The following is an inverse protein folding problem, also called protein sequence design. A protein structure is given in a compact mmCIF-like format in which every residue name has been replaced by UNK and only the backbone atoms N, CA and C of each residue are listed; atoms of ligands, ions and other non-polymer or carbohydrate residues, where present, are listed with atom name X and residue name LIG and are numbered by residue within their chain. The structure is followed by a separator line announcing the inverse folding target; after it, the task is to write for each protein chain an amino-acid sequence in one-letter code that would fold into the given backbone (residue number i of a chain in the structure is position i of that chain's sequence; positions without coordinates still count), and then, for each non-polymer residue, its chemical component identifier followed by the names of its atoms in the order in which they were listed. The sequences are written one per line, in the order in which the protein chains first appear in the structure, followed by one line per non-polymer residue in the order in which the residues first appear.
data_IF_693195497986
#
_entry.id   IF_693195497986
#
_cell.length_a   1.000
_cell.length_b   1.000
_cell.length_c   1.000
_cell.angle_alpha   90.00
_cell.angle_beta   90.00
_cell.angle_gamma   90.00
#
_symmetry.space_group_name_H-M   'P 1'
#
loop_
_entity.id
_entity.type
_entity.pdbx_description
1 polymer ?
#
# COMPACT_ATOMS: atom_id res chain seq x y z
N UNK A 1 1.92 5.80 7.75
CA UNK A 1 3.35 5.23 7.78
C UNK A 1 4.50 5.67 6.97
N UNK A 2 3.91 5.82 5.41
CA UNK A 2 4.65 6.87 5.15
C UNK A 2 5.09 8.80 4.93
N UNK A 3 4.13 8.83 5.93
CA UNK A 3 3.32 9.94 6.11
C UNK A 3 4.55 11.25 6.66
N UNK A 4 5.69 10.70 7.13
CA UNK A 4 6.59 11.20 7.39
C UNK A 4 7.69 11.54 6.36
N UNK A 5 7.46 10.81 5.27
CA UNK A 5 8.33 10.56 4.21
C UNK A 5 8.47 11.53 3.80
N UNK A 6 9.89 12.38 2.81
CA UNK A 6 9.28 13.33 1.40
C UNK A 6 9.27 12.25 0.40
N UNK A 7 8.40 12.74 -0.24
CA UNK A 7 7.90 12.57 -1.89
C UNK A 7 9.41 12.18 -3.02
N UNK A 8 10.53 13.09 -2.68
CA UNK A 8 12.24 12.35 -3.21
C UNK A 8 12.69 11.16 -2.71
N UNK A 9 12.40 10.86 -1.79
CA UNK A 9 13.06 10.31 -0.91
C UNK A 9 12.04 8.50 -1.27
N UNK A 10 11.23 8.51 -1.25
CA UNK A 10 10.22 7.51 -2.09
C UNK A 10 10.26 7.51 -3.39
N UNK A 11 10.67 8.30 -4.05
CA UNK A 11 11.10 8.07 -5.49
C UNK A 11 11.81 7.66 -5.41
N UNK A 12 13.22 7.96 -4.69
CA UNK A 12 14.41 7.08 -5.13
C UNK A 12 14.28 5.74 -4.57
N UNK A 13 13.84 5.44 -3.70
CA UNK A 13 13.50 4.09 -3.83
C UNK A 13 12.64 3.17 -4.21
N UNK A 14 11.53 3.64 -4.66
CA UNK A 14 10.88 2.97 -6.14
C UNK A 14 11.45 3.27 -7.33
N UNK A 15 12.91 4.10 -7.69
CA UNK A 15 13.79 3.47 -8.67
C UNK A 15 14.72 2.64 -8.70
N UNK A 16 15.29 2.63 -7.14
CA UNK A 16 16.12 1.85 -6.95
C UNK A 16 15.61 0.34 -7.02
N UNK A 17 14.57 -0.10 -6.51
CA UNK A 17 13.75 -1.22 -6.32
C UNK A 17 12.46 -1.44 -7.36
N UNK A 18 12.39 -2.19 -7.86
CA UNK A 18 11.38 -1.94 -8.76
C UNK A 18 10.28 -3.24 -7.94
N UNK A 19 10.40 -3.68 -7.03
CA UNK A 19 9.42 -5.04 -6.83
C UNK A 19 9.00 -3.70 -5.28
N UNK A 20 9.44 -3.32 -5.04
CA UNK A 20 8.79 -1.63 -3.86
C UNK A 20 8.61 -1.15 -4.61
N UNK A 21 8.71 -0.09 -5.96
CA UNK A 21 7.69 0.56 -6.85
C UNK A 21 6.15 -0.75 -6.85
N UNK A 22 6.01 -1.44 -7.53
CA UNK A 22 5.25 -2.45 -7.31
C UNK A 22 4.37 -2.68 -6.18
N UNK A 23 4.91 -3.08 -5.18
CA UNK A 23 4.17 -3.35 -4.16
C UNK A 23 3.44 -1.76 -3.20
N UNK A 24 4.25 -0.71 -3.31
CA UNK A 24 3.77 0.65 -3.20
C UNK A 24 2.51 0.69 -3.99
N UNK A 25 2.56 0.77 -5.17
CA UNK A 25 1.36 0.83 -6.05
C UNK A 25 0.31 0.29 -5.83
N UNK A 26 0.36 -1.22 -5.55
CA UNK A 26 -0.54 -2.23 -5.16
C UNK A 26 -1.41 -1.69 -3.89
N UNK A 27 -0.43 -1.54 -2.92
CA UNK A 27 -1.06 -0.69 -1.76
C UNK A 27 -1.73 0.17 -1.64
N UNK A 28 -1.29 1.71 -2.92
CA UNK A 28 -2.45 2.61 -3.21
C UNK A 28 -3.07 2.43 -3.67
N UNK A 29 -3.54 1.21 -4.24
CA UNK A 29 -4.74 1.00 -5.09
C UNK A 29 -5.63 0.28 -4.12
N UNK A 30 -5.40 -0.48 -3.29
CA UNK A 30 -5.95 -1.01 -2.43
C UNK A 30 -6.86 -0.19 -1.71
N UNK A 31 -5.60 0.72 -0.81
CA UNK A 31 -6.33 1.58 -0.04
C UNK A 31 -7.65 2.69 -1.01
N UNK A 32 -7.29 2.90 -1.93
CA UNK A 32 -8.17 3.70 -2.84
C UNK A 32 -9.67 2.47 -2.82
N UNK A 33 -9.51 1.48 -3.34
CA UNK A 33 -10.61 0.56 -3.13
C UNK A 33 -11.07 0.34 -2.22
N UNK A 34 -10.57 0.38 -0.88
CA UNK A 34 -11.21 -0.05 0.24
C UNK A 34 -12.08 1.32 0.70
N UNK A 35 -11.24 2.51 0.38
CA UNK A 35 -12.34 3.67 1.11
C UNK A 35 -13.45 3.75 0.06
N UNK A 36 -13.29 3.55 -1.26
CA UNK A 36 -14.78 3.61 -2.43
C UNK A 36 -15.87 2.86 -1.59
N UNK A 37 -15.28 1.62 -1.08
CA UNK A 37 -16.20 0.68 -0.35
C UNK A 37 -16.91 0.56 0.17
N UNK A 38 -16.15 1.46 1.46
CA UNK A 38 -16.66 1.92 2.63
C UNK A 38 -17.87 3.00 2.22
N UNK A 39 -17.39 3.67 1.35
CA UNK A 39 -18.42 5.06 1.21
C UNK A 39 -19.40 4.57 0.29
N UNK A 40 -19.15 3.45 -0.07
CA UNK A 40 -20.53 3.27 -0.93
C UNK A 40 -20.28 2.86 -2.37
N UNK A 41 -19.23 4.12 -2.90
CA UNK A 41 -18.88 4.09 -4.40
C UNK A 41 -18.88 3.11 -5.09
N UNK A 42 -18.19 2.22 -4.83
CA UNK A 42 -17.98 0.61 -4.95
C UNK A 42 -18.51 -0.40 -4.41
N UNK A 43 -19.55 -1.08 -5.08
CA UNK A 43 -20.06 -1.77 -4.53
C UNK A 43 -20.06 -3.58 -4.22
N UNK A 44 -19.33 -3.65 -2.74
CA UNK A 44 -18.78 -5.01 -2.73
C UNK A 44 -19.65 -5.40 -1.43
N UNK A 45 -19.21 -6.36 -1.04
CA UNK A 45 -20.17 -6.99 0.29
C UNK A 45 -18.77 -7.05 1.26
N UNK A 46 -19.54 -8.02 2.31
CA UNK A 46 -18.77 -7.38 3.34
C UNK A 46 -17.55 -8.64 3.67
N UNK A 47 -17.71 -9.62 2.96
CA UNK A 47 -16.76 -10.69 2.92
C UNK A 47 -15.42 -10.22 1.45
N UNK A 48 -16.10 -9.86 0.65
CA UNK A 48 -14.70 -9.00 0.08
C UNK A 48 -14.31 -7.93 0.57
N UNK A 49 -15.29 -7.09 1.28
CA UNK A 49 -14.52 -6.12 1.86
C UNK A 49 -13.62 -6.07 2.81
N UNK A 50 -13.78 -7.09 3.51
CA UNK A 50 -12.50 -7.61 4.49
C UNK A 50 -11.86 -8.20 4.40
N UNK A 51 -11.30 -8.82 2.83
CA UNK A 51 -10.49 -9.58 2.37
C UNK A 51 -9.40 -8.40 1.62
N UNK A 52 -10.29 -7.38 1.11
CA UNK A 52 -9.73 -6.45 0.82
C UNK A 52 -8.81 -5.57 1.63
N UNK A 53 -9.13 -5.60 2.69
CA UNK A 53 -8.60 -4.99 4.26
C UNK A 53 -7.44 -5.57 4.35
N UNK A 54 -7.46 -6.94 4.51
CA UNK A 54 -6.27 -8.18 4.66
C UNK A 54 -5.42 -7.97 3.63
N UNK A 55 -6.04 -7.84 2.18
CA UNK A 55 -4.38 -7.27 1.23
C UNK A 55 -3.91 -6.49 1.30
N UNK A 56 -4.49 -5.10 1.96
CA UNK A 56 -3.89 -3.67 1.97
C UNK A 56 -3.15 -4.18 3.40
N UNK A 57 -3.00 -4.61 4.15
CA UNK A 57 -2.59 -4.50 5.60
C UNK A 57 -0.84 -5.20 4.97
N UNK A 58 -1.50 -6.81 4.59
CA UNK A 58 -0.38 -7.16 3.88
C UNK A 58 0.39 -6.65 3.56
N UNK A 59 0.49 -6.00 2.43
CA UNK A 59 1.04 -4.95 1.69
C UNK A 59 2.01 -4.24 2.33
N UNK A 60 1.26 -3.20 3.29
CA UNK A 60 1.74 -2.25 4.18
C UNK A 60 2.56 -2.89 4.92
N UNK A 61 2.67 -4.12 5.62
CA UNK A 61 3.20 -4.96 6.51
C UNK A 61 4.87 -5.19 5.47
N UNK A 62 4.21 -5.74 4.19
CA UNK A 62 5.53 -5.92 3.46
C UNK A 62 6.49 -4.84 3.18
N UNK A 63 5.68 -3.65 2.83
CA UNK A 63 6.53 -2.47 2.43
C UNK A 63 7.21 -2.12 3.52
N UNK A 64 6.76 -2.09 5.04
CA UNK A 64 7.60 -1.77 6.33
C UNK A 64 9.09 -2.35 5.89
N UNK A 65 8.89 -3.44 6.11
CA UNK A 65 9.80 -4.70 5.87
C UNK A 65 10.84 -4.36 4.92
N UNK A 66 10.13 -3.58 3.79
CA UNK A 66 11.22 -3.65 2.84
C UNK A 66 12.18 -2.47 3.01
N UNK A 67 11.64 -1.78 3.40
CA UNK A 67 11.76 -0.18 3.84
C UNK A 67 13.05 -0.35 5.03
N UNK A 68 12.39 -0.73 5.91
CA UNK A 68 13.94 -1.25 6.72
C UNK A 68 15.29 -1.88 6.43
N UNK A 69 14.71 -3.05 5.40
CA UNK A 69 15.78 -3.29 4.97
C UNK A 69 16.93 -2.25 4.04
N UNK A 70 15.99 -1.72 3.40
CA UNK A 70 16.97 -0.41 2.65
C UNK A 70 17.72 0.67 3.38
N UNK A 71 17.40 1.11 4.43
CA UNK A 71 17.79 1.49 5.43
C UNK A 71 18.66 1.48 6.89
N UNK A 72 18.83 0.03 6.62
CA UNK A 72 20.03 -0.42 7.60
C UNK A 72 21.50 -0.17 7.31
#
# INVERSE_FOLDING_TARGET
MFEGQSQTELEALMKANTEFRQLYHRHKELDKQVLDAELGVLPVDDNRLGQMKREKLAAKDRLIRMYDDMHH
#
